data_IF_035599156260
#
_entry.id   IF_035599156260
#
_cell.length_a   1.000
_cell.length_b   1.000
_cell.length_c   1.000
_cell.angle_alpha   90.00
_cell.angle_beta   90.00
_cell.angle_gamma   90.00
#
_symmetry.space_group_name_H-M   'P 1'
#
loop_
_entity.id
_entity.type
_entity.pdbx_description
1 polymer ?
#
# COMPACT_ATOMS: atom_id res chain seq x y z
N UNK A 1 -17.14 -0.49 -1.56
CA UNK A 1 -16.49 0.36 -2.85
C UNK A 1 -15.54 0.80 -1.84
N UNK A 2 -14.01 1.35 -1.96
CA UNK A 2 -13.33 2.25 -0.81
C UNK A 2 -13.41 3.17 -1.11
N UNK A 3 -13.28 4.00 0.03
CA UNK A 3 -13.81 5.53 -0.02
C UNK A 3 -12.16 6.62 0.61
N UNK A 4 -12.40 7.44 0.15
CA UNK A 4 -11.28 8.37 0.74
C UNK A 4 -11.63 8.32 2.27
N UNK A 5 -10.18 7.99 2.56
CA UNK A 5 -10.08 8.33 4.23
C UNK A 5 -10.18 6.72 4.81
N UNK A 6 -10.47 5.93 4.33
CA UNK A 6 -10.33 4.39 4.97
C UNK A 6 -9.07 3.73 4.82
N UNK A 7 -9.09 3.07 6.34
CA UNK A 7 -7.96 2.24 6.52
C UNK A 7 -7.86 1.40 5.99
N UNK A 8 -6.96 0.53 5.17
CA UNK A 8 -6.82 -0.70 4.42
C UNK A 8 -5.31 -1.19 4.93
N UNK A 9 -5.92 -2.39 4.90
CA UNK A 9 -4.02 -3.41 4.29
C UNK A 9 -4.31 -3.55 3.16
N UNK A 10 -2.98 -3.69 2.57
CA UNK A 10 -2.90 -3.62 0.24
C UNK A 10 -1.68 -4.72 0.49
N UNK A 11 -2.00 -6.06 -0.15
CA UNK A 11 -0.95 -7.00 -0.33
C UNK A 11 -0.41 -6.54 -1.84
N UNK A 12 0.37 -6.66 -2.27
CA UNK A 12 1.27 -6.57 -3.16
C UNK A 12 2.22 -7.49 -3.59
N UNK A 13 2.36 -7.95 -5.22
CA UNK A 13 3.79 -8.37 -5.44
C UNK A 13 4.97 -7.69 -5.94
N UNK A 14 6.16 -7.87 -5.16
CA UNK A 14 7.17 -7.21 -5.70
C UNK A 14 8.33 -7.94 -6.02
N UNK A 15 7.74 -9.19 -6.96
CA UNK A 15 8.72 -9.98 -7.66
C UNK A 15 8.10 -11.20 -7.37
N UNK A 16 9.67 -12.07 -7.56
CA UNK A 16 9.52 -13.68 -7.42
C UNK A 16 11.23 -13.96 -6.66
N UNK A 17 11.14 -15.02 -5.91
CA UNK A 17 12.16 -15.18 -5.52
C UNK A 17 13.22 -16.25 -5.96
N UNK A 18 14.54 -16.94 -5.73
CA UNK A 18 15.24 -17.48 -6.51
C UNK A 18 14.65 -19.32 -6.97
N UNK A 19 13.41 -19.87 -6.88
CA UNK A 19 12.72 -20.46 -6.48
C UNK A 19 11.70 -20.27 -7.63
N UNK A 20 10.95 -19.34 -8.08
CA UNK A 20 10.35 -18.53 -8.80
C UNK A 20 8.73 -18.46 -8.41
N UNK A 21 9.06 -18.42 -6.85
CA UNK A 21 7.81 -18.16 -5.88
C UNK A 21 7.54 -16.55 -5.64
N UNK A 22 5.79 -16.04 -5.78
CA UNK A 22 6.28 -14.70 -5.38
C UNK A 22 6.30 -13.78 -4.24
N UNK A 23 7.17 -12.95 -4.16
CA UNK A 23 7.44 -12.34 -2.90
C UNK A 23 6.30 -11.43 -2.98
N UNK A 24 5.46 -11.65 -1.74
CA UNK A 24 3.94 -10.46 -1.51
C UNK A 24 4.74 -9.77 -0.02
N UNK A 25 4.32 -8.37 -0.40
CA UNK A 25 4.34 -7.38 0.34
C UNK A 25 3.27 -7.01 1.15
N UNK A 26 3.00 -6.09 2.46
CA UNK A 26 2.26 -5.67 2.67
C UNK A 26 1.86 -4.69 3.48
N UNK A 27 1.26 -3.34 2.87
CA UNK A 27 1.08 -1.96 3.70
C UNK A 27 -0.10 -2.24 4.23
N UNK A 28 0.50 -2.13 6.04
CA UNK A 28 -0.25 -2.77 6.97
C UNK A 28 -1.36 -1.36 7.50
N UNK A 29 -1.24 0.03 6.97
CA UNK A 29 -1.91 0.99 7.83
C UNK A 29 -2.37 1.50 6.64
N UNK A 30 -2.32 1.36 4.94
CA UNK A 30 -2.64 2.36 4.05
C UNK A 30 -4.43 3.47 4.26
N UNK A 31 -3.78 4.41 4.00
CA UNK A 31 -4.94 5.32 4.26
C UNK A 31 -5.59 5.75 2.37
N UNK A 32 -6.82 5.72 2.22
CA UNK A 32 -7.31 5.85 0.75
C UNK A 32 -7.21 7.17 0.81
N UNK A 33 -6.53 7.79 -0.59
CA UNK A 33 -6.72 9.05 -0.99
C UNK A 33 -7.64 9.31 -1.78
N UNK A 34 -7.71 7.92 -3.20
CA UNK A 34 -8.64 8.04 -4.20
C UNK A 34 -8.83 6.79 -4.62
N UNK A 35 -10.17 6.34 -5.11
CA UNK A 35 -10.33 5.12 -5.77
C UNK A 35 -11.41 5.59 -7.40
N UNK A 36 -10.67 5.21 -8.19
CA UNK A 36 -11.08 5.68 -9.77
C UNK A 36 -10.98 4.97 -10.37
N UNK A 37 -12.27 3.97 -10.97
CA UNK A 37 -12.45 2.65 -11.84
C UNK A 37 -11.22 1.74 -11.45
N UNK A 38 -10.54 1.56 -11.44
CA UNK A 38 -9.40 0.39 -11.42
C UNK A 38 -8.07 1.29 -10.52
N UNK A 39 -8.14 2.40 -10.44
CA UNK A 39 -6.70 3.22 -9.82
C UNK A 39 -7.09 3.31 -8.30
N UNK A 40 -6.63 2.45 -7.72
CA UNK A 40 -6.43 2.47 -5.92
C UNK A 40 -5.20 3.50 -5.71
N UNK A 41 -5.24 4.99 -4.88
CA UNK A 41 -4.32 5.58 -4.27
C UNK A 41 -4.35 5.32 -3.09
N UNK A 42 -2.87 5.61 -2.47
CA UNK A 42 -2.92 5.16 -1.19
C UNK A 42 -1.70 5.98 -0.50
N UNK A 43 -1.84 6.10 1.31
CA UNK A 43 -0.83 6.91 1.64
C UNK A 43 -0.40 6.19 2.81
N UNK A 44 0.77 5.53 3.20
CA UNK A 44 1.04 5.73 4.20
C UNK A 44 2.09 6.30 4.97
N UNK A 45 2.30 6.14 6.64
CA UNK A 45 2.70 6.88 7.49
C UNK A 45 4.07 6.23 7.95
N UNK A 46 5.36 6.43 7.82
CA UNK A 46 6.22 5.75 8.63
C UNK A 46 6.99 6.85 9.34
N UNK A 47 7.20 6.09 10.34
CA UNK A 47 8.11 6.84 11.74
C UNK A 47 9.93 6.96 11.00
N UNK A 48 10.35 7.69 10.93
CA UNK A 48 11.77 7.79 10.56
C UNK A 48 12.64 8.22 11.59
N UNK A 49 13.82 8.37 12.21
CA UNK A 49 14.78 8.51 12.70
C UNK A 49 15.01 10.14 12.30
N UNK A 50 14.24 11.20 13.06
CA UNK A 50 14.62 12.91 12.64
C UNK A 50 15.84 13.24 13.42
N UNK A 51 16.68 14.20 13.83
CA UNK A 51 17.22 15.06 14.64
C UNK A 51 16.97 15.94 15.62
N UNK A 52 15.18 15.26 15.31
CA UNK A 52 14.13 15.91 16.99
C UNK A 52 13.36 14.62 17.62
N UNK A 53 13.85 12.96 16.72
CA UNK A 53 13.32 12.00 17.71
C UNK A 53 12.01 11.50 17.16
N UNK A 54 11.01 12.19 15.89
CA UNK A 54 9.72 11.99 15.65
C UNK A 54 9.32 12.89 14.61
N UNK A 55 9.98 12.35 13.10
CA UNK A 55 9.82 12.48 11.73
C UNK A 55 8.78 11.57 11.87
N UNK A 56 7.83 12.24 10.64
CA UNK A 56 6.90 11.11 9.87
C UNK A 56 6.95 11.28 8.49
N UNK A 57 7.57 10.84 7.44
CA UNK A 57 7.60 10.18 6.61
C UNK A 57 6.46 9.69 5.48
N UNK A 58 5.33 10.63 4.91
CA UNK A 58 4.40 10.17 4.20
C UNK A 58 4.88 9.35 3.04
N UNK A 59 4.27 8.54 2.78
CA UNK A 59 4.47 7.61 1.15
C UNK A 59 3.53 7.34 0.50
N UNK A 60 3.51 7.89 -0.89
CA UNK A 60 2.34 7.66 -1.62
C UNK A 60 2.57 6.61 -2.77
N UNK A 61 1.39 5.88 -2.79
CA UNK A 61 1.76 4.57 -3.47
C UNK A 61 0.18 4.29 -4.45
N UNK A 62 0.01 3.96 -5.87
CA UNK A 62 -0.57 3.96 -6.69
C UNK A 62 -1.10 2.53 -7.00
N UNK A 63 -2.12 2.24 -7.50
CA UNK A 63 -2.16 0.25 -7.39
C UNK A 63 -3.25 0.50 -8.58
N UNK A 64 -3.00 -0.04 -9.78
CA UNK A 64 -3.97 -1.00 -10.67
C UNK A 64 -4.43 -2.44 -9.89
N UNK A 65 -5.72 -2.35 -9.43
CA UNK A 65 -6.73 -3.83 -8.88
C UNK A 65 -6.56 -4.61 -9.98
N UNK A 66 -6.68 -4.64 -11.59
CA UNK A 66 -6.77 -5.44 -12.42
C UNK A 66 -5.42 -5.93 -12.39
N UNK A 67 -4.34 -5.05 -12.16
CA UNK A 67 -2.94 -6.19 -12.00
C UNK A 67 -2.76 -6.76 -11.53
N UNK A 68 -1.64 -8.18 -12.32
CA UNK A 68 -1.27 -9.25 -11.68
C UNK A 68 -0.51 -9.46 -10.58
N UNK A 69 0.09 -7.87 -10.06
CA UNK A 69 0.42 -7.66 -8.83
C UNK A 69 -0.14 -7.20 -7.26
N UNK A 70 -1.31 -6.86 -7.83
CA UNK A 70 -2.34 -6.53 -6.97
C UNK A 70 -2.76 -7.45 -6.14
N UNK A 71 -2.80 -8.00 -5.40
CA UNK A 71 -3.16 -9.33 -4.39
C UNK A 71 -4.22 -9.11 -3.98
N UNK A 72 -4.81 -8.06 -3.07
CA UNK A 72 -5.94 -7.62 -2.27
C UNK A 72 -5.58 -6.21 -1.53
N UNK A 73 -6.81 -6.08 -0.96
CA UNK A 73 -7.27 -4.95 -0.10
C UNK A 73 -8.62 -5.02 1.18
N UNK A 74 -7.90 -5.00 1.91
CA UNK A 74 -8.41 -5.89 2.98
C UNK A 74 -8.70 -4.32 3.74
N UNK A 75 -10.53 -4.34 4.00
CA UNK A 75 -10.53 -2.80 5.54
C UNK A 75 -10.09 -3.37 6.69
N UNK A 76 -9.68 -2.58 7.67
CA UNK A 76 -9.41 -2.61 8.73
C UNK A 76 -10.32 -2.73 9.50
#
# INVERSE_FOLDING_TARGET
MLKKGDRISISYRTGKDTKGNYLIDTLTDAEVEEYTGSILKVRTFEQVPGPQGDEVEIKHFVFDVNSPEFVGALPE
#
